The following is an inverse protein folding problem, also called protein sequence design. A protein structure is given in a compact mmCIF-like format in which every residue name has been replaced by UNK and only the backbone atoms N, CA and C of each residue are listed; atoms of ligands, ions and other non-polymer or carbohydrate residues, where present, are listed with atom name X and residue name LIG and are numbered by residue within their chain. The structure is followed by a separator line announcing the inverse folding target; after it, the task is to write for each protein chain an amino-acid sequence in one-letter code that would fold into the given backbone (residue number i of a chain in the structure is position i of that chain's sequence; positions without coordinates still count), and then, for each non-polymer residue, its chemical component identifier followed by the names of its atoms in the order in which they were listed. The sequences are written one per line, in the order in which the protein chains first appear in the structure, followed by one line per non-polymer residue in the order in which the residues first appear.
data_IF_086166931957
#
_entry.id   IF_086166931957
#
_cell.length_a   1.000
_cell.length_b   1.000
_cell.length_c   1.000
_cell.angle_alpha   90.00
_cell.angle_beta   90.00
_cell.angle_gamma   90.00
#
_symmetry.space_group_name_H-M   'P 1'
#
loop_
_entity.id
_entity.type
_entity.pdbx_description
1 polymer ?
#
# COMPACT_ATOMS: atom_id res chain seq x y z
N UNK A 1 2.09 22.99 68.59
CA UNK A 1 0.79 23.05 68.27
C UNK A 1 0.51 21.58 67.88
N UNK A 2 -0.09 20.22 67.47
CA UNK A 2 -0.32 19.07 67.09
C UNK A 2 -1.08 19.29 65.64
N UNK A 3 -1.62 19.45 64.54
CA UNK A 3 -2.61 19.43 64.07
C UNK A 3 -3.70 18.32 64.02
N UNK A 4 -4.29 18.59 64.16
CA UNK A 4 -5.58 17.31 64.53
C UNK A 4 -6.17 16.95 62.83
N UNK A 5 -5.32 15.64 62.31
CA UNK A 5 -6.33 15.25 61.45
C UNK A 5 -7.61 15.05 61.23
N UNK A 6 -8.62 15.52 60.57
CA UNK A 6 -9.95 15.05 60.63
C UNK A 6 -9.66 13.49 59.97
N UNK A 7 -10.51 12.71 60.66
CA UNK A 7 -11.31 11.13 60.14
C UNK A 7 -11.27 11.02 59.01
N UNK A 8 -11.03 10.38 57.77
CA UNK A 8 -11.35 9.97 56.63
C UNK A 8 -12.80 9.58 56.41
N UNK A 9 -13.80 9.62 56.64
CA UNK A 9 -15.13 9.24 56.46
C UNK A 9 -14.67 7.82 55.10
N UNK A 10 -15.27 6.63 55.41
CA UNK A 10 -15.15 5.84 54.72
C UNK A 10 -16.47 5.95 53.86
N UNK A 11 -16.03 5.55 52.36
CA UNK A 11 -16.98 6.18 51.18
C UNK A 11 -18.59 5.27 51.31
N UNK A 12 -19.44 5.75 51.16
CA UNK A 12 -20.45 4.50 51.14
C UNK A 12 -20.43 3.98 50.19
N UNK A 13 -21.16 2.36 50.18
CA UNK A 13 -20.79 1.32 49.21
C UNK A 13 -21.15 1.98 48.13
N UNK A 14 -22.56 2.54 47.95
CA UNK A 14 -22.38 3.39 46.81
C UNK A 14 -22.29 4.18 46.18
N UNK A 15 -21.12 4.70 47.04
CA UNK A 15 -20.25 5.69 46.37
C UNK A 15 -18.98 5.27 45.69
N UNK A 16 -18.71 3.68 46.33
CA UNK A 16 -17.38 3.15 45.61
C UNK A 16 -17.66 2.60 44.66
N UNK A 17 -18.96 1.82 44.50
CA UNK A 17 -18.92 1.04 43.00
C UNK A 17 -19.20 2.19 41.96
N UNK A 18 -20.26 3.17 42.14
CA UNK A 18 -20.25 4.63 41.33
C UNK A 18 -18.43 5.06 40.80
N UNK A 19 -17.43 4.96 41.76
CA UNK A 19 -16.42 5.57 41.62
C UNK A 19 -15.36 4.46 40.86
N UNK A 20 -15.76 3.15 40.99
CA UNK A 20 -15.49 1.86 40.16
C UNK A 20 -15.89 1.70 39.06
N UNK A 21 -17.09 1.89 38.97
CA UNK A 21 -17.54 2.30 37.76
C UNK A 21 -17.15 3.32 36.74
N UNK A 22 -16.52 4.36 37.07
CA UNK A 22 -16.30 5.61 36.03
C UNK A 22 -14.69 5.44 36.06
N UNK A 23 -14.00 4.54 36.76
CA UNK A 23 -12.81 4.30 36.72
C UNK A 23 -12.20 3.12 35.45
N UNK A 24 -13.12 1.79 35.66
CA UNK A 24 -12.84 1.16 34.55
C UNK A 24 -13.75 1.68 33.72
N UNK A 25 -14.44 2.93 33.25
CA UNK A 25 -14.84 3.38 32.54
C UNK A 25 -13.77 4.15 31.28
N UNK A 26 -12.89 4.86 32.59
CA UNK A 26 -11.88 5.93 32.18
C UNK A 26 -10.44 5.23 31.88
N UNK A 27 -10.32 3.60 32.18
CA UNK A 27 -9.73 2.48 32.02
C UNK A 27 -9.59 2.01 30.30
N UNK A 28 -11.40 1.77 29.81
CA UNK A 28 -11.39 1.16 28.97
C UNK A 28 -11.69 2.46 27.70
N UNK A 29 -11.95 3.54 27.84
CA UNK A 29 -11.99 4.92 27.13
C UNK A 29 -10.09 4.97 26.64
N UNK A 30 -8.89 4.99 27.76
CA UNK A 30 -8.11 5.34 27.67
C UNK A 30 -7.38 3.80 27.00
N UNK A 31 -7.80 2.47 26.84
CA UNK A 31 -7.49 1.76 25.90
C UNK A 31 -7.99 2.01 24.38
N UNK A 32 -9.38 2.32 24.18
CA UNK A 32 -9.68 2.39 23.17
C UNK A 32 -8.97 3.38 22.20
N UNK A 33 -8.58 4.80 22.87
CA UNK A 33 -7.54 6.11 22.58
C UNK A 33 -6.31 5.25 22.27
N UNK A 34 -5.43 4.58 22.93
CA UNK A 34 -4.08 4.19 22.29
C UNK A 34 -4.27 3.19 21.12
N UNK A 35 -5.52 2.44 20.96
CA UNK A 35 -5.45 1.42 20.35
C UNK A 35 -5.72 2.10 18.54
N UNK A 36 -7.11 3.16 18.65
CA UNK A 36 -8.06 3.78 17.56
C UNK A 36 -6.78 4.89 17.45
N UNK A 37 -5.82 5.86 18.54
CA UNK A 37 -5.70 7.32 18.38
C UNK A 37 -4.75 7.16 16.44
N UNK A 38 -5.42 8.60 16.07
CA UNK A 38 -4.99 8.90 14.78
C UNK A 38 -3.26 9.13 15.05
N UNK A 39 -2.80 8.62 14.02
CA UNK A 39 -1.61 8.90 13.81
C UNK A 39 -0.60 7.85 15.04
N UNK A 40 -1.05 8.16 15.77
CA UNK A 40 -0.43 7.18 17.37
C UNK A 40 -0.66 5.47 17.88
N UNK A 41 -2.32 5.06 17.10
CA UNK A 41 -2.54 4.11 17.35
C UNK A 41 -1.50 2.95 16.54
N UNK A 42 -2.44 1.63 17.59
CA UNK A 42 -1.49 0.19 17.06
C UNK A 42 -1.92 -0.03 15.24
N UNK A 43 -3.04 0.30 14.99
CA UNK A 43 -3.96 0.29 13.69
C UNK A 43 -3.17 0.96 12.63
N UNK A 44 -3.29 2.12 13.05
CA UNK A 44 -2.17 3.05 12.13
C UNK A 44 -0.92 2.56 11.84
N UNK A 45 -0.43 2.12 12.87
CA UNK A 45 1.22 1.69 12.47
C UNK A 45 1.06 0.17 11.30
N UNK A 46 0.22 -0.50 11.89
CA UNK A 46 -0.32 -1.44 11.23
C UNK A 46 -0.23 -1.52 9.71
N UNK A 47 -1.22 -0.34 9.35
CA UNK A 47 -1.50 -0.19 8.53
C UNK A 47 -0.32 0.12 7.41
N UNK A 48 0.33 1.64 8.01
CA UNK A 48 1.40 2.12 7.49
C UNK A 48 2.88 1.02 6.85
N UNK A 49 2.69 -0.05 7.85
CA UNK A 49 3.84 -1.00 7.76
C UNK A 49 3.34 -1.96 6.27
N UNK A 50 2.00 -2.13 5.66
CA UNK A 50 1.32 -3.04 5.53
C UNK A 50 1.14 -1.95 4.02
N UNK A 51 0.97 -0.55 3.83
CA UNK A 51 1.34 0.36 3.05
C UNK A 51 2.71 0.22 2.33
N UNK A 52 3.66 0.54 3.51
CA UNK A 52 4.87 0.28 3.17
C UNK A 52 5.54 -0.99 2.44
N UNK A 53 5.07 -1.99 2.58
CA UNK A 53 5.07 -3.33 1.92
C UNK A 53 4.99 -3.49 0.41
N UNK A 54 3.64 -2.93 0.60
CA UNK A 54 2.63 -2.72 -0.63
C UNK A 54 3.59 -1.65 -1.64
N UNK A 55 4.06 -0.34 -1.45
CA UNK A 55 4.96 0.27 -2.39
C UNK A 55 5.61 -0.42 -2.60
N UNK A 56 6.87 -1.31 -1.55
CA UNK A 56 7.47 -1.74 -1.78
C UNK A 56 7.95 -2.67 -3.30
N UNK A 57 6.76 -3.42 -2.52
CA UNK A 57 6.46 -4.61 -4.02
C UNK A 57 6.17 -3.88 -5.38
N UNK A 58 5.58 -2.63 -5.66
CA UNK A 58 5.27 -1.49 -6.86
C UNK A 58 6.92 -1.11 -7.53
N UNK A 59 7.70 -0.85 -5.84
CA UNK A 59 8.96 -0.44 -6.88
C UNK A 59 9.90 -1.38 -7.31
N UNK A 60 9.68 -2.35 -6.74
CA UNK A 60 10.54 -3.35 -7.41
C UNK A 60 10.05 -3.96 -9.06
N UNK A 61 8.42 -4.26 -8.53
CA UNK A 61 8.24 -4.54 -10.20
C UNK A 61 8.22 -3.33 -11.67
N UNK A 62 8.19 -2.05 -11.13
CA UNK A 62 8.64 -0.90 -12.04
C UNK A 62 10.35 -1.08 -12.46
N UNK A 63 10.65 -1.04 -11.41
CA UNK A 63 12.46 -1.28 -11.68
C UNK A 63 12.29 -3.00 -12.38
N UNK A 64 11.72 -3.91 -12.57
CA UNK A 64 11.65 -5.01 -13.57
C UNK A 64 11.22 -4.80 -15.04
N UNK A 65 10.17 -4.04 -14.82
CA UNK A 65 9.56 -3.39 -15.97
C UNK A 65 10.62 -2.20 -16.80
N UNK A 66 10.81 -1.35 -16.15
CA UNK A 66 12.02 -0.26 -16.60
C UNK A 66 13.20 -1.54 -17.17
N UNK A 67 13.60 -2.17 -16.34
CA UNK A 67 14.81 -3.07 -16.97
C UNK A 67 14.43 -3.56 -18.34
N UNK A 68 13.57 -4.41 -18.30
CA UNK A 68 12.74 -4.85 -19.75
C UNK A 68 12.78 -4.03 -21.22
N UNK A 69 11.92 -2.80 -20.89
CA UNK A 69 11.80 -1.96 -21.64
C UNK A 69 12.95 -1.33 -21.88
N UNK A 70 13.74 -0.83 -21.31
CA UNK A 70 15.75 -0.50 -21.70
C UNK A 70 16.01 -1.58 -22.54
N UNK A 71 15.97 -2.85 -21.88
CA UNK A 71 16.50 -4.05 -22.96
C UNK A 71 15.82 -3.50 -24.61
N UNK A 72 14.31 -3.75 -24.33
CA UNK A 72 13.68 -3.73 -25.34
C UNK A 72 13.78 -2.65 -26.93
N UNK A 73 14.09 -0.87 -26.03
CA UNK A 73 14.56 0.08 -26.99
C UNK A 73 15.67 -0.26 -27.16
N UNK A 74 16.80 -0.86 -26.33
CA UNK A 74 18.32 -0.72 -27.18
C UNK A 74 17.90 -1.61 -28.46
N UNK A 75 17.49 -2.85 -27.96
CA UNK A 75 17.62 -3.89 -29.42
C UNK A 75 16.32 -3.04 -30.37
N UNK A 76 15.64 -2.69 -30.52
CA UNK A 76 15.06 -1.98 -31.40
C UNK A 76 15.64 -0.66 -31.59
N UNK A 77 16.87 0.18 -31.19
CA UNK A 77 17.57 0.79 -31.64
C UNK A 77 18.90 -0.04 -32.36
N UNK A 78 19.14 -0.84 -32.02
CA UNK A 78 20.65 -1.84 -32.64
C UNK A 78 20.80 -2.90 -32.90
N UNK A 79 19.84 -3.57 -33.13
CA UNK A 79 19.41 -4.99 -33.41
C UNK A 79 18.17 -4.49 -35.06
N UNK A 80 19.06 -4.39 -36.15
CA UNK A 80 18.29 -3.94 -37.12
C UNK A 80 17.27 -5.62 -37.93
N UNK A 81 17.86 -6.70 -37.63
CA UNK A 81 17.38 -7.97 -37.60
C UNK A 81 16.33 -7.98 -36.69
N UNK A 82 16.16 -7.73 -35.47
CA UNK A 82 15.12 -7.58 -34.63
C UNK A 82 13.84 -6.83 -35.08
N UNK A 83 14.62 -5.24 -35.42
CA UNK A 83 13.28 -4.22 -35.99
C UNK A 83 12.99 -4.72 -36.99
N UNK A 84 13.44 -5.36 -38.05
CA UNK A 84 12.62 -5.80 -39.45
C UNK A 84 11.94 -7.04 -39.31
N UNK A 85 11.95 -8.08 -38.24
CA UNK A 85 11.26 -8.81 -37.95
C UNK A 85 9.65 -8.60 -37.14
N UNK A 86 10.14 -7.53 -35.98
CA UNK A 86 9.02 -6.64 -35.39
C UNK A 86 7.90 -5.79 -36.48
N UNK A 87 8.50 -5.06 -37.84
CA UNK A 87 8.19 -4.27 -38.35
C UNK A 87 7.43 -5.21 -39.59
N UNK A 88 7.81 -6.41 -39.57
CA UNK A 88 7.06 -7.67 -40.73
C UNK A 88 6.08 -8.28 -40.23
N UNK A 89 6.36 -8.54 -38.81
CA UNK A 89 5.08 -9.56 -38.15
C UNK A 89 4.01 -8.86 -37.29
N UNK A 90 4.69 -7.69 -36.40
CA UNK A 90 3.42 -7.32 -35.89
C UNK A 90 3.17 -6.31 -36.70
N UNK A 91 3.58 -5.31 -37.62
CA UNK A 91 2.92 -4.37 -38.24
C UNK A 91 2.48 -4.16 -39.79
N UNK A 92 2.87 -5.71 -40.16
CA UNK A 92 2.67 -5.81 -41.49
C UNK A 92 3.37 -4.69 -42.45
N UNK A 93 4.36 -4.55 -42.27
CA UNK A 93 5.38 -3.46 -43.40
C UNK A 93 6.22 -4.24 -44.33
N UNK A 94 6.51 -3.67 -45.08
CA UNK A 94 7.82 -4.16 -46.84
C UNK A 94 7.97 -3.20 -46.72
N UNK A 95 9.04 -3.80 -47.77
CA UNK A 95 9.96 -2.78 -48.21
C UNK A 95 9.58 -2.02 -49.40
N UNK A 96 9.68 -0.92 -49.68
CA UNK A 96 9.52 -0.33 -50.94
C UNK A 96 9.36 -1.65 -52.27
N UNK A 97 10.18 -2.19 -52.16
CA UNK A 97 10.32 -2.98 -53.44
C UNK A 97 9.41 -4.64 -53.47
N UNK A 98 8.58 -4.17 -51.79
CA UNK A 98 7.66 -5.73 -51.97
C UNK A 98 6.42 -5.71 -51.72
N UNK A 99 6.00 -6.69 -52.62
CA UNK A 99 4.22 -6.80 -52.63
C UNK A 99 3.25 -7.43 -51.79
N UNK A 100 2.57 -7.23 -51.20
CA UNK A 100 1.91 -8.49 -51.00
C UNK A 100 0.08 -9.21 -51.65
N UNK A 101 0.32 -10.17 -51.88
CA UNK A 101 -0.96 -10.69 -52.60
C UNK A 101 -1.97 -10.81 -51.84
N UNK A 102 -3.06 -10.58 -51.75
CA UNK A 102 -3.92 -11.07 -51.31
C UNK A 102 -5.18 -12.03 -52.24
N UNK A 103 -5.22 -13.28 -51.77
CA UNK A 103 -6.22 -14.00 -52.41
C UNK A 103 -7.67 -14.41 -51.85
N UNK A 104 -8.18 -13.76 -50.79
CA UNK A 104 -9.13 -13.91 -49.82
C UNK A 104 -10.64 -13.44 -51.58
N UNK A 105 -10.08 -12.85 -52.04
CA UNK A 105 -11.32 -12.17 -52.85
C UNK A 105 -11.83 -12.74 -53.88
N UNK A 106 -11.05 -14.02 -54.87
CA UNK A 106 -11.48 -14.34 -55.99
C UNK A 106 -13.00 -15.75 -55.33
N UNK A 107 -14.24 -15.24 -55.85
CA UNK A 107 -14.81 -15.71 -56.11
C UNK A 107 -15.17 -15.81 -57.55
#
# INVERSE_FOLDING_TARGET
MATRRKPKKPLTPLQENRLLKIVLGLVVLGFLWVLFAPGFGVVSLFSMRHKAAELRLEIDALAESNEELRLEIERLQNDRAYLERIAREEHGMLKENERVFDFSGKK
#
